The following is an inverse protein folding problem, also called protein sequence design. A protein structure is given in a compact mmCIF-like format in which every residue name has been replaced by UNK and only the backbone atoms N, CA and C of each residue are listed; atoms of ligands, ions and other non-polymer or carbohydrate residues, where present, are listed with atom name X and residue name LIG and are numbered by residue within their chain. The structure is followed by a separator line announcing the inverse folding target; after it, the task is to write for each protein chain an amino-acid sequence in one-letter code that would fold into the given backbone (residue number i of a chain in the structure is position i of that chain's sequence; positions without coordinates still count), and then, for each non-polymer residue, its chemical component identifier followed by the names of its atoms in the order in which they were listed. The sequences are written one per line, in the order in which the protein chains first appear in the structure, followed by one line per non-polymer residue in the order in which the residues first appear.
data_IF_303822470269
#
_entry.id   IF_303822470269
#
_cell.length_a   1.000
_cell.length_b   1.000
_cell.length_c   1.000
_cell.angle_alpha   90.00
_cell.angle_beta   90.00
_cell.angle_gamma   90.00
#
_symmetry.space_group_name_H-M   'P 1'
#
loop_
_entity.id
_entity.type
_entity.pdbx_description
1 polymer ?
#
# COMPACT_ATOMS: atom_id res chain seq x y z
N UNK A 1 15.84 3.03 8.96
CA UNK A 1 14.59 2.97 9.02
C UNK A 1 14.40 2.39 7.76
N UNK A 2 13.75 0.94 7.68
CA UNK A 2 13.20 0.70 6.05
C UNK A 2 12.09 1.06 5.57
N UNK A 3 12.16 2.12 5.00
CA UNK A 3 11.24 3.26 4.64
C UNK A 3 10.40 2.50 2.97
N UNK A 4 10.83 1.08 2.44
CA UNK A 4 10.74 0.89 0.80
C UNK A 4 10.01 -0.71 1.07
N UNK A 5 9.99 -1.29 2.37
CA UNK A 5 9.25 -2.83 2.37
C UNK A 5 8.27 -2.18 3.31
N UNK A 6 7.37 -3.16 3.42
CA UNK A 6 5.75 -2.90 4.03
C UNK A 6 6.13 -3.63 5.50
N UNK A 7 5.32 -2.93 6.02
CA UNK A 7 5.87 -3.79 7.41
C UNK A 7 4.54 -4.48 7.95
N UNK A 8 3.94 -4.96 6.95
CA UNK A 8 3.17 -6.24 7.47
C UNK A 8 3.74 -7.30 6.80
N UNK A 9 4.53 -7.07 5.80
CA UNK A 9 4.92 -8.54 4.95
C UNK A 9 6.35 -8.58 4.84
N UNK A 10 7.09 -7.70 5.31
CA UNK A 10 8.52 -7.31 5.02
C UNK A 10 8.63 -7.38 3.12
N UNK A 11 7.66 -7.06 2.23
CA UNK A 11 8.06 -7.29 0.77
C UNK A 11 8.14 -5.42 0.12
N UNK A 12 8.54 -5.14 -0.84
CA UNK A 12 8.87 -3.81 -1.35
C UNK A 12 7.47 -3.10 -1.28
N UNK A 13 7.04 -2.23 -1.06
CA UNK A 13 6.32 -1.54 -0.36
C UNK A 13 6.01 -0.38 -1.83
N UNK A 14 6.82 -0.63 -2.86
CA UNK A 14 6.35 0.09 -4.53
C UNK A 14 5.83 1.76 -4.11
N UNK A 15 6.21 2.30 -2.69
CA UNK A 15 6.27 3.49 -2.51
C UNK A 15 7.64 4.85 -3.63
N UNK A 16 6.91 5.19 -4.82
CA UNK A 16 7.71 6.09 -5.49
C UNK A 16 8.73 7.44 -4.67
N UNK A 17 8.05 7.89 -3.42
CA UNK A 17 8.17 8.85 -2.46
C UNK A 17 9.52 8.37 -1.80
N UNK A 18 8.87 7.08 -0.99
CA UNK A 18 10.25 6.06 -0.26
C UNK A 18 11.09 5.67 -0.94
N UNK A 19 10.53 5.53 -2.37
CA UNK A 19 12.39 5.33 -3.44
C UNK A 19 13.14 6.57 -3.89
N UNK A 20 12.43 7.69 -3.46
CA UNK A 20 13.15 9.09 -4.03
C UNK A 20 13.05 9.18 -5.56
N UNK A 21 11.36 8.87 -6.35
CA UNK A 21 10.98 8.76 -7.70
C UNK A 21 10.29 9.83 -7.56
N UNK A 22 10.36 10.88 -8.60
CA UNK A 22 9.76 12.09 -9.17
C UNK A 22 8.45 11.57 -9.68
N UNK A 23 7.60 10.23 -9.44
CA UNK A 23 6.61 9.45 -10.58
C UNK A 23 5.44 9.32 -9.49
N UNK A 24 4.16 9.75 -10.03
CA UNK A 24 2.82 9.34 -9.01
C UNK A 24 3.06 8.03 -8.53
N UNK A 25 3.15 7.97 -7.20
CA UNK A 25 3.01 6.46 -6.32
C UNK A 25 1.41 6.06 -6.84
N UNK A 26 1.75 4.81 -6.85
CA UNK A 26 0.64 3.54 -6.79
C UNK A 26 -0.81 3.94 -6.10
N UNK A 27 0.05 4.51 -4.71
CA UNK A 27 -1.07 4.88 -3.87
C UNK A 27 -2.47 6.22 -3.79
N UNK A 28 -1.91 6.79 -4.88
CA UNK A 28 -2.63 7.96 -5.23
C UNK A 28 -3.79 7.63 -5.56
N UNK A 29 -3.79 6.43 -6.55
CA UNK A 29 -4.73 6.21 -7.53
C UNK A 29 -5.55 4.94 -7.21
N UNK A 30 -4.98 4.02 -5.88
CA UNK A 30 -5.64 3.36 -5.29
C UNK A 30 -6.76 3.26 -4.13
N UNK A 31 -7.68 3.05 -4.43
CA UNK A 31 -8.28 2.21 -3.26
C UNK A 31 -7.86 1.68 -1.90
N UNK A 32 -6.89 1.88 -0.63
CA UNK A 32 -6.69 1.57 0.20
C UNK A 32 -7.81 0.68 1.35
N UNK A 33 -7.88 -0.55 1.48
CA UNK A 33 -8.91 -0.64 2.36
C UNK A 33 -8.30 -0.54 4.20
N UNK A 34 -9.43 0.39 5.06
CA UNK A 34 -9.09 1.13 5.93
C UNK A 34 -8.71 -0.20 7.16
N UNK A 35 -9.09 -1.50 6.81
CA UNK A 35 -8.67 -2.47 7.53
C UNK A 35 -7.48 -2.79 8.04
N UNK A 36 -6.46 -2.72 6.28
CA UNK A 36 -5.28 -2.75 5.85
C UNK A 36 -4.57 -1.63 7.60
N UNK A 37 -5.04 -0.94 7.24
CA UNK A 37 -4.29 0.18 8.37
C UNK A 37 -4.59 -0.28 9.76
N UNK A 38 -5.97 -0.58 10.37
CA UNK A 38 -5.73 -1.00 11.59
C UNK A 38 -5.29 -2.31 11.92
N UNK A 39 -4.69 -2.97 11.05
CA UNK A 39 -3.67 -4.44 10.99
C UNK A 39 -2.21 -3.79 11.59
N UNK A 40 -1.73 -2.25 11.36
CA UNK A 40 -0.65 -1.92 11.79
C UNK A 40 -0.61 -1.67 12.91
N UNK A 41 -0.11 -2.36 13.79
CA UNK A 41 0.62 -1.80 15.66
C UNK A 41 0.93 0.05 15.32
N UNK A 42 1.14 0.32 16.38
CA UNK A 42 0.99 1.67 17.08
C UNK A 42 2.46 2.35 16.63
N UNK A 43 3.41 1.05 16.59
CA UNK A 43 4.83 1.67 16.08
C UNK A 43 5.17 1.00 14.52
N UNK A 44 4.64 0.52 13.72
CA UNK A 44 4.66 0.10 12.35
C UNK A 44 3.73 1.76 11.74
N UNK A 45 3.02 2.28 12.70
CA UNK A 45 2.19 3.25 11.82
C UNK A 45 3.30 4.44 11.75
N UNK A 46 2.94 4.96 10.41
CA UNK A 46 3.62 6.43 10.04
C UNK A 46 5.01 5.90 9.93
N UNK A 47 5.24 5.06 9.72
CA UNK A 47 7.55 4.41 9.58
C UNK A 47 7.54 3.96 8.02
N UNK A 48 6.25 3.26 7.60
CA UNK A 48 6.30 2.95 6.17
C UNK A 48 5.22 3.13 5.15
N UNK A 49 5.56 3.08 4.09
CA UNK A 49 4.10 2.27 3.35
C UNK A 49 3.67 0.90 2.99
N UNK A 50 2.18 0.57 3.12
CA UNK A 50 2.26 -0.37 2.66
C UNK A 50 2.51 -1.12 1.40
N UNK A 51 2.80 -2.34 0.69
CA UNK A 51 2.24 -2.64 -0.34
C UNK A 51 0.92 -3.02 -0.99
N UNK A 52 0.65 -2.99 -2.30
CA UNK A 52 -0.82 -2.97 -2.87
C UNK A 52 -1.35 -4.39 -2.16
N UNK A 53 -0.88 -5.71 -2.38
CA UNK A 53 -1.05 -6.52 -1.63
C UNK A 53 -1.77 -6.61 -0.45
N UNK A 54 -0.57 -5.94 0.53
CA UNK A 54 -1.39 -5.73 1.98
C UNK A 54 -2.22 -4.24 2.09
N UNK A 55 -2.08 -3.31 1.57
CA UNK A 55 -2.88 -2.45 1.13
C UNK A 55 -4.83 -2.95 0.92
N UNK A 56 -4.78 -3.70 0.57
CA UNK A 56 -6.15 -4.05 -0.26
C UNK A 56 -6.45 -3.10 -0.98
N UNK A 57 -5.19 -3.04 -2.02
CA UNK A 57 -5.52 -2.05 -3.05
C UNK A 57 -6.82 -2.87 -4.16
N UNK A 58 -8.16 -2.21 -3.87
CA UNK A 58 -8.99 -2.73 -5.06
C UNK A 58 -8.48 -1.39 -5.73
N UNK A 59 -7.92 -2.22 -7.06
CA UNK A 59 -8.06 -1.31 -8.66
C UNK A 59 -9.44 -1.65 -8.69
N UNK A 60 -10.25 -0.45 -8.49
CA UNK A 60 -11.34 -0.04 -9.30
C UNK A 60 -11.52 -0.04 -10.82
N UNK A 61 -11.51 -2.20 -10.94
CA UNK A 61 -12.59 -2.49 -11.93
C UNK A 61 -13.60 -2.97 -11.37
N UNK A 62 -14.32 -2.22 -12.19
CA UNK A 62 -15.92 -2.72 -11.96
C UNK A 62 -15.78 -4.26 -11.95
N UNK A 63 -16.85 -4.94 -10.99
CA UNK A 63 -17.06 -6.47 -10.92
C UNK A 63 -17.22 -6.82 -12.39
N UNK A 64 -16.86 -7.42 -13.14
CA UNK A 64 -17.13 -7.96 -14.27
C UNK A 64 -18.00 -9.07 -13.47
N UNK A 65 -19.08 -9.03 -13.89
CA UNK A 65 -20.47 -10.01 -13.85
C UNK A 65 -20.22 -10.46 -15.38
N UNK A 66 -19.56 -11.55 -15.12
CA UNK A 66 -19.63 -12.96 -16.14
C UNK A 66 -20.87 -13.68 -16.47
N UNK A 67 -21.88 -13.19 -16.59
CA UNK A 67 -22.81 -14.23 -17.19
C UNK A 67 -22.60 -14.90 -18.38
#
# INVERSE_FOLDING_TARGET
MDSQHCPLCGKVNQCCVAAGRDEPCWCFEAQIDPAALQRLTPEQRNQACLCPACAGALKATEPREHD
#
